data_IF_297965118002
#
_entry.id   IF_297965118002
#
_cell.length_a   1.000
_cell.length_b   1.000
_cell.length_c   1.000
_cell.angle_alpha   90.00
_cell.angle_beta   90.00
_cell.angle_gamma   90.00
#
_symmetry.space_group_name_H-M   'P 1'
#
loop_
_entity.id
_entity.type
_entity.pdbx_description
1 polymer ?
#
# COMPACT_ATOMS: atom_id res chain seq x y z
N UNK A 1 -15.55 6.32 -11.80
CA UNK A 1 -14.31 5.69 -12.64
C UNK A 1 -13.12 7.07 -12.00
N UNK A 2 -12.62 6.66 -10.54
CA UNK A 2 -11.54 8.02 -10.77
C UNK A 2 -10.01 7.14 -11.18
N UNK A 3 -10.34 7.57 -12.66
CA UNK A 3 -8.93 7.01 -13.41
C UNK A 3 -7.72 7.41 -12.86
N UNK A 4 -7.20 6.77 -12.06
CA UNK A 4 -5.22 7.89 -11.97
C UNK A 4 -5.13 7.72 -12.92
N UNK A 5 -4.86 9.15 -14.08
CA UNK A 5 -4.16 9.24 -15.33
C UNK A 5 -2.71 8.38 -15.22
N UNK A 6 -2.38 7.47 -14.83
CA UNK A 6 -0.89 8.14 -14.23
C UNK A 6 0.10 9.22 -14.15
N UNK A 7 0.96 9.05 -13.81
CA UNK A 7 2.39 10.05 -13.29
C UNK A 7 3.41 9.93 -14.22
N UNK A 8 3.86 10.39 -14.70
CA UNK A 8 5.24 10.25 -15.30
C UNK A 8 6.56 10.76 -14.51
N UNK A 9 7.03 10.23 -13.90
CA UNK A 9 7.95 10.46 -12.92
C UNK A 9 9.39 10.65 -13.46
N UNK A 10 10.11 11.52 -12.86
CA UNK A 10 11.05 11.72 -13.45
C UNK A 10 12.57 12.08 -12.31
N UNK A 11 13.63 11.81 -12.68
CA UNK A 11 14.62 12.23 -12.01
C UNK A 11 14.58 13.70 -11.83
N UNK A 12 15.27 14.86 -10.33
CA UNK A 12 15.37 16.05 -10.74
C UNK A 12 15.95 16.42 -11.81
N UNK A 13 17.35 15.95 -12.32
CA UNK A 13 17.81 16.42 -13.70
C UNK A 13 17.56 16.18 -14.98
N UNK A 14 16.38 15.49 -15.11
CA UNK A 14 15.54 15.03 -16.09
C UNK A 14 15.17 16.29 -17.01
N UNK A 15 15.10 16.43 -18.24
CA UNK A 15 14.39 17.32 -19.18
C UNK A 15 13.74 16.85 -20.03
N UNK A 16 13.04 16.14 -20.01
CA UNK A 16 11.93 15.77 -20.51
C UNK A 16 10.59 16.43 -20.45
N UNK A 17 9.68 16.47 -21.66
CA UNK A 17 8.75 17.57 -21.46
C UNK A 17 7.76 17.17 -20.49
N UNK A 18 7.19 15.87 -20.40
CA UNK A 18 6.33 15.20 -19.38
C UNK A 18 6.29 14.81 -18.07
N UNK A 19 8.12 15.23 -17.87
CA UNK A 19 8.27 15.25 -16.31
C UNK A 19 7.40 16.53 -15.36
N UNK A 20 7.23 16.35 -14.74
CA UNK A 20 6.05 17.87 -13.58
C UNK A 20 7.42 19.08 -13.69
N UNK A 21 8.22 18.63 -13.70
CA UNK A 21 9.28 20.03 -13.45
C UNK A 21 10.62 19.69 -13.83
N UNK A 22 10.38 19.93 -15.44
CA UNK A 22 11.40 19.44 -15.92
C UNK A 22 12.93 20.32 -15.93
N UNK A 23 13.83 19.88 -16.22
CA UNK A 23 15.30 20.75 -15.83
C UNK A 23 15.61 21.64 -16.86
N UNK A 24 15.82 22.86 -16.59
CA UNK A 24 16.59 23.75 -17.79
C UNK A 24 17.42 23.44 -18.30
N UNK A 25 17.67 24.16 -19.48
CA UNK A 25 19.03 23.67 -19.95
C UNK A 25 20.50 24.55 -19.63
N UNK A 26 20.14 25.51 -18.56
CA UNK A 26 20.92 26.25 -17.76
C UNK A 26 21.15 26.20 -16.35
N UNK A 27 20.41 25.06 -15.96
CA UNK A 27 20.18 24.43 -14.33
C UNK A 27 21.32 23.51 -14.66
N UNK A 28 22.37 23.77 -13.71
CA UNK A 28 23.47 22.50 -13.35
C UNK A 28 22.73 21.25 -13.03
N UNK A 29 23.02 19.85 -13.50
CA UNK A 29 23.47 18.52 -12.95
C UNK A 29 22.97 18.62 -11.43
N UNK A 30 22.15 18.41 -10.39
CA UNK A 30 22.54 18.07 -8.66
C UNK A 30 23.09 16.34 -8.70
N UNK A 31 22.70 15.54 -9.58
CA UNK A 31 23.15 14.24 -9.53
C UNK A 31 22.71 13.90 -8.14
N UNK A 32 21.46 14.28 -8.10
CA UNK A 32 20.62 13.94 -6.36
C UNK A 32 20.70 12.51 -6.14
N UNK A 33 20.52 11.79 -7.25
CA UNK A 33 20.26 10.18 -7.96
C UNK A 33 20.36 10.08 -9.07
N UNK A 34 20.45 8.31 -9.55
CA UNK A 34 20.26 8.17 -10.88
C UNK A 34 19.26 8.86 -11.59
N UNK A 35 19.70 8.73 -12.51
CA UNK A 35 18.90 9.33 -14.09
C UNK A 35 17.61 8.25 -14.15
N UNK A 36 16.13 8.99 -13.82
CA UNK A 36 15.31 7.90 -14.40
C UNK A 36 13.94 8.82 -14.81
N UNK A 37 13.72 8.22 -16.06
CA UNK A 37 12.25 8.86 -16.43
C UNK A 37 11.30 7.87 -16.70
N UNK A 38 10.15 7.46 -16.40
CA UNK A 38 9.18 6.35 -16.59
C UNK A 38 7.65 6.98 -16.26
N UNK A 39 6.70 6.53 -16.85
CA UNK A 39 5.45 6.67 -17.02
C UNK A 39 4.70 5.58 -15.59
N UNK A 40 4.24 5.73 -14.26
CA UNK A 40 3.67 5.15 -13.60
C UNK A 40 1.48 5.10 -13.47
N UNK A 41 1.73 3.89 -13.66
CA UNK A 41 -0.14 3.82 -13.59
C UNK A 41 -0.54 3.20 -12.21
N UNK A 42 -1.89 3.32 -12.49
CA UNK A 42 -2.18 2.75 -10.75
C UNK A 42 -3.60 2.23 -11.35
N UNK A 43 -4.17 1.15 -11.10
CA UNK A 43 -5.27 0.18 -11.23
C UNK A 43 -6.59 0.45 -10.02
N UNK A 44 -7.29 1.46 -9.93
CA UNK A 44 -8.02 1.92 -8.44
C UNK A 44 -9.61 1.75 -9.14
N UNK A 45 -10.08 1.54 -7.84
CA UNK A 45 -11.89 1.76 -8.00
C UNK A 45 -12.35 2.27 -6.81
N UNK A 46 -13.41 3.05 -6.74
CA UNK A 46 -14.44 3.28 -5.63
C UNK A 46 -15.38 2.82 -5.56
N UNK A 47 -16.06 2.22 -4.60
CA UNK A 47 -17.42 1.80 -4.82
C UNK A 47 -18.44 2.63 -3.15
N UNK A 48 -19.26 2.73 -3.64
CA UNK A 48 -19.87 3.45 -2.41
C UNK A 48 -20.76 2.69 -1.39
N UNK A 49 -20.75 2.48 -0.93
CA UNK A 49 -21.08 1.72 0.20
C UNK A 49 -22.16 2.34 0.87
N UNK A 50 -23.52 1.76 1.41
CA UNK A 50 -24.57 2.51 1.96
C UNK A 50 -24.36 2.54 3.57
N UNK A 51 -24.96 3.42 3.69
CA UNK A 51 -25.56 4.18 4.84
C UNK A 51 -25.49 3.10 6.55
N UNK A 52 -25.81 2.18 6.12
CA UNK A 52 -25.95 1.13 6.66
C UNK A 52 -24.35 0.93 7.48
N UNK A 53 -23.69 1.16 6.21
CA UNK A 53 -21.88 0.61 6.51
C UNK A 53 -21.48 1.20 7.84
N UNK A 54 -22.00 2.35 8.30
CA UNK A 54 -21.64 3.29 9.34
C UNK A 54 -21.96 2.98 10.67
N UNK A 55 -23.01 2.01 10.45
CA UNK A 55 -23.97 2.05 11.95
C UNK A 55 -24.00 0.52 12.52
N UNK A 56 -23.01 -0.40 11.87
CA UNK A 56 -22.61 -2.05 12.62
C UNK A 56 -21.25 -2.05 11.55
N UNK A 57 -20.52 -3.51 12.18
CA UNK A 57 -19.10 -3.91 11.61
C UNK A 57 -19.38 -4.36 10.53
N UNK A 58 -18.66 -4.43 9.55
CA UNK A 58 -18.63 -4.96 8.16
C UNK A 58 -17.11 -5.78 8.13
N UNK A 59 -17.77 -6.97 7.46
CA UNK A 59 -16.30 -7.58 6.91
C UNK A 59 -16.14 -7.55 5.73
N UNK A 60 -14.41 -6.60 5.64
CA UNK A 60 -13.77 -6.73 4.72
C UNK A 60 -12.75 -7.81 4.52
N UNK A 61 -12.49 -8.38 3.04
CA UNK A 61 -12.22 -9.15 2.78
C UNK A 61 -10.98 -9.08 1.36
N UNK A 62 -9.75 -9.08 1.39
CA UNK A 62 -9.10 -9.04 0.07
C UNK A 62 -8.36 -10.92 0.06
N UNK A 63 -8.69 -11.53 -0.96
CA UNK A 63 -8.26 -12.34 -1.37
C UNK A 63 -7.12 -11.93 -2.69
N UNK A 64 -5.75 -12.74 -2.42
CA UNK A 64 -4.70 -12.82 -3.09
C UNK A 64 -4.83 -13.88 -3.35
N UNK A 65 -4.33 -14.28 -4.86
CA UNK A 65 -3.39 -15.34 -5.49
C UNK A 65 -2.29 -14.66 -6.42
N UNK A 66 -1.77 -15.42 -6.17
CA UNK A 66 -0.09 -15.24 -7.33
C UNK A 66 -0.26 -16.06 -8.45
N UNK A 67 0.74 -15.97 -9.26
CA UNK A 67 0.90 -16.79 -10.51
C UNK A 67 -0.13 -16.11 -12.11
N UNK A 68 0.35 -17.13 -12.81
CA UNK A 68 0.06 -17.03 -14.26
C UNK A 68 -1.80 -16.65 -14.19
N UNK A 69 -2.67 -17.69 -13.32
CA UNK A 69 -4.04 -17.67 -13.05
C UNK A 69 -4.57 -16.32 -11.58
N UNK A 70 -3.51 -16.17 -11.56
CA UNK A 70 -3.70 -15.07 -10.02
C UNK A 70 -4.68 -14.28 -10.06
N UNK A 71 -4.93 -13.61 -8.88
CA UNK A 71 -5.77 -12.61 -8.95
C UNK A 71 -5.85 -11.55 -7.67
N UNK A 72 -6.40 -10.45 -7.31
CA UNK A 72 -6.94 -9.53 -6.54
C UNK A 72 -8.28 -9.22 -5.94
N UNK A 73 -8.70 -9.97 -5.54
CA UNK A 73 -10.03 -9.74 -5.11
C UNK A 73 -10.72 -8.80 -3.76
N UNK A 74 -11.46 -7.54 -4.27
CA UNK A 74 -12.13 -7.00 -2.45
C UNK A 74 -13.53 -7.43 -2.43
N UNK A 75 -13.73 -8.07 -1.62
CA UNK A 75 -14.95 -8.23 -1.52
C UNK A 75 -15.67 -7.93 -0.17
N UNK A 76 -16.97 -7.54 0.04
CA UNK A 76 -17.43 -7.03 1.13
C UNK A 76 -18.70 -8.21 1.59
N UNK A 77 -18.70 -8.33 2.90
CA UNK A 77 -19.82 -9.32 3.38
C UNK A 77 -19.39 -11.29 2.75
N UNK A 78 -18.53 -11.34 2.17
CA UNK A 78 -18.39 -12.16 1.46
C UNK A 78 -18.92 -12.64 -0.14
N UNK A 79 -19.47 -11.24 -0.55
CA UNK A 79 -20.12 -10.85 -1.97
C UNK A 79 -18.30 -9.88 -2.95
N UNK A 80 -18.41 -10.34 -4.04
CA UNK A 80 -17.17 -9.91 -4.36
C UNK A 80 -17.46 -8.50 -5.06
N UNK A 81 -16.69 -7.10 -4.86
CA UNK A 81 -16.58 -6.13 -5.23
C UNK A 81 -16.29 -5.83 -6.51
N UNK A 82 -14.88 -6.05 -6.70
CA UNK A 82 -13.86 -6.05 -7.64
C UNK A 82 -12.59 -6.69 -8.04
N UNK A 83 -12.36 -7.17 -9.16
CA UNK A 83 -11.45 -7.97 -8.96
C UNK A 83 -10.15 -7.55 -10.04
N UNK A 84 -9.19 -7.77 -9.66
CA UNK A 84 -8.23 -7.43 -10.88
C UNK A 84 -7.12 -9.22 -11.52
N UNK A 85 -7.23 -9.33 -11.89
CA UNK A 85 -7.00 -10.85 -12.74
C UNK A 85 -5.14 -10.65 -13.37
N UNK A 86 -3.99 -12.08 -12.87
CA UNK A 86 -2.98 -11.36 -13.59
C UNK A 86 -2.70 -11.28 -15.21
N UNK A 87 -3.92 -11.55 -15.92
CA UNK A 87 -3.98 -10.88 -17.51
C UNK A 87 -3.76 -9.96 -17.61
N UNK A 88 -4.56 -8.84 -16.48
CA UNK A 88 -4.73 -7.19 -16.33
C UNK A 88 -3.53 -6.83 -16.82
N UNK A 89 -2.02 -7.16 -16.14
CA UNK A 89 -0.94 -7.08 -15.84
C UNK A 89 0.02 -7.92 -17.10
N UNK A 90 -0.33 -8.82 -17.46
CA UNK A 90 0.84 -9.86 -17.89
C UNK A 90 0.38 -9.36 -19.90
N UNK A 91 -0.68 -9.28 -20.27
CA UNK A 91 -1.87 -9.12 -21.63
C UNK A 91 -1.32 -7.63 -21.82
N UNK A 92 -0.42 -7.05 -21.70
CA UNK A 92 -0.14 -5.52 -21.90
C UNK A 92 -0.48 -5.16 -23.43
N UNK A 93 -0.88 -4.52 -24.23
CA UNK A 93 -0.47 -3.72 -25.12
C UNK A 93 0.67 -3.81 -25.82
N UNK A 94 1.02 -4.11 -27.03
CA UNK A 94 2.35 -4.37 -27.64
C UNK A 94 2.62 -3.28 -28.69
N UNK A 95 3.37 -2.78 -28.80
CA UNK A 95 4.04 -2.19 -30.50
C UNK A 95 4.11 -2.98 -31.09
N UNK A 96 4.73 -3.05 -32.42
CA UNK A 96 5.61 -3.88 -33.24
C UNK A 96 6.24 -4.35 -32.94
N UNK A 97 7.30 -3.84 -31.89
CA UNK A 97 8.53 -4.36 -31.73
C UNK A 97 8.44 -5.39 -30.27
N UNK A 98 6.94 -5.42 -30.04
CA UNK A 98 6.95 -6.07 -28.29
C UNK A 98 7.68 -5.25 -27.13
N UNK A 99 7.81 -4.44 -27.08
CA UNK A 99 8.35 -3.98 -26.41
C UNK A 99 8.18 -3.43 -24.97
N UNK A 100 7.22 -3.81 -25.05
CA UNK A 100 6.32 -3.57 -23.45
C UNK A 100 6.74 -4.99 -22.16
N UNK A 101 7.57 -4.98 -21.61
CA UNK A 101 7.70 -5.95 -20.18
C UNK A 101 6.59 -6.40 -20.20
N UNK A 102 6.30 -8.41 -20.10
CA UNK A 102 5.16 -8.44 -19.27
C UNK A 102 5.66 -8.26 -18.16
N UNK A 103 4.68 -8.32 -17.41
CA UNK A 103 4.51 -8.10 -15.96
C UNK A 103 4.20 -9.56 -15.10
N UNK A 104 4.44 -9.52 -14.04
CA UNK A 104 3.81 -10.75 -13.48
C UNK A 104 2.68 -10.34 -12.63
N UNK A 105 1.73 -11.68 -11.61
CA UNK A 105 1.16 -10.99 -11.04
C UNK A 105 1.66 -10.55 -9.50
N UNK A 106 1.56 -9.52 -8.54
CA UNK A 106 2.29 -9.29 -7.61
C UNK A 106 2.44 -10.41 -6.59
N UNK A 107 3.84 -10.45 -6.08
CA UNK A 107 4.32 -12.22 -5.69
C UNK A 107 5.32 -11.25 -4.05
N UNK A 108 5.74 -9.77 -4.08
CA UNK A 108 6.12 -9.29 -3.40
C UNK A 108 5.95 -9.07 -1.62
N UNK A 109 6.05 -9.25 -1.00
CA UNK A 109 6.26 -9.21 0.56
C UNK A 109 5.20 -7.56 0.72
N UNK A 110 3.88 -8.38 1.01
CA UNK A 110 3.18 -7.03 1.46
C UNK A 110 2.41 -6.88 2.92
N UNK A 111 2.44 -5.31 3.70
CA UNK A 111 1.81 -5.09 4.84
C UNK A 111 0.11 -4.46 4.64
N UNK A 112 -0.49 -4.96 5.30
CA UNK A 112 -1.71 -4.16 6.10
C UNK A 112 -2.03 -2.56 6.50
N UNK A 113 -2.16 -2.06 6.10
CA UNK A 113 -2.34 -0.31 6.66
C UNK A 113 -3.60 0.01 6.65
N UNK A 114 -4.11 0.17 8.12
CA UNK A 114 -5.54 0.53 8.44
C UNK A 114 -5.83 1.92 8.99
N UNK A 115 -6.27 2.61 8.52
CA UNK A 115 -5.83 4.67 9.02
C UNK A 115 -6.78 5.20 8.31
N UNK A 116 -7.74 6.54 9.21
CA UNK A 116 -8.40 7.08 9.21
C UNK A 116 -7.52 8.15 8.07
N UNK A 117 -8.18 8.58 6.75
CA UNK A 117 -7.27 9.98 6.10
C UNK A 117 -8.28 11.03 6.26
N UNK A 118 -7.77 12.24 6.47
CA UNK A 118 -8.94 13.01 5.83
C UNK A 118 -7.88 14.24 4.40
N UNK A 119 -8.68 14.15 3.20
CA UNK A 119 -7.80 14.93 2.15
C UNK A 119 -8.75 15.49 1.89
N UNK A 120 -8.17 17.17 1.39
CA UNK A 120 -9.26 17.97 0.83
C UNK A 120 -9.29 17.75 -0.91
N UNK A 121 -8.33 17.03 -1.43
CA UNK A 121 -8.57 16.55 -2.63
C UNK A 121 -9.53 15.19 -3.14
N UNK A 122 -9.81 14.24 -2.30
CA UNK A 122 -10.18 12.94 -2.33
C UNK A 122 -11.67 12.99 -1.49
N UNK A 123 -11.47 13.47 -0.98
CA UNK A 123 -13.09 13.56 0.28
C UNK A 123 -13.32 14.86 0.43
N UNK A 124 -14.41 14.47 2.02
CA UNK A 124 -15.05 15.68 2.19
C UNK A 124 -13.97 16.39 2.77
N UNK A 125 -14.35 17.83 3.05
CA UNK A 125 -13.82 18.94 3.55
C UNK A 125 -14.41 18.93 5.00
N UNK A 126 -13.84 19.21 6.42
CA UNK A 126 -14.14 19.52 7.38
C UNK A 126 -15.26 20.81 7.36
N UNK A 127 -15.85 21.43 8.04
CA UNK A 127 -16.78 22.56 7.89
C UNK A 127 -15.60 23.75 8.30
N UNK A 128 -15.50 24.86 7.62
CA UNK A 128 -14.54 25.42 8.30
C UNK A 128 -13.01 25.52 8.08
N UNK A 129 -12.78 24.47 7.16
CA UNK A 129 -11.64 24.17 6.98
C UNK A 129 -10.24 25.54 7.28
N UNK A 130 -9.05 25.39 8.06
CA UNK A 130 -8.28 26.15 8.32
C UNK A 130 -8.85 26.92 10.31
N UNK A 131 -9.92 26.66 10.31
CA UNK A 131 -10.94 27.14 11.28
C UNK A 131 -11.23 26.27 12.44
N UNK A 132 -11.86 26.97 13.56
CA UNK A 132 -12.97 26.01 14.56
C UNK A 132 -14.01 25.27 13.44
N UNK A 133 -14.05 24.10 13.54
CA UNK A 133 -15.36 23.70 12.89
C UNK A 133 -16.27 24.07 13.20
N UNK A 134 -17.19 24.50 14.16
CA UNK A 134 -18.10 25.13 14.48
C UNK A 134 -18.30 26.44 13.54
N UNK A 135 -17.13 27.26 13.34
CA UNK A 135 -17.13 28.71 12.96
C UNK A 135 -18.00 29.54 14.04
N UNK A 136 -18.57 30.07 13.38
CA UNK A 136 -19.37 31.20 14.23
C UNK A 136 -20.63 30.46 15.50
N UNK A 137 -20.44 28.96 15.20
CA UNK A 137 -21.94 28.09 16.03
C UNK A 137 -23.33 28.54 15.18
N UNK A 138 -23.60 29.64 14.10
CA UNK A 138 -25.03 29.47 13.67
C UNK A 138 -26.01 28.81 12.57
N UNK A 139 -24.76 27.83 11.84
CA UNK A 139 -25.14 27.15 11.11
C UNK A 139 -25.66 25.36 11.99
N UNK A 140 -26.74 25.00 12.03
CA UNK A 140 -27.17 23.69 12.95
C UNK A 140 -26.68 22.27 11.80
N UNK A 141 -26.19 22.67 10.33
CA UNK A 141 -25.90 21.42 10.02
C UNK A 141 -24.15 21.09 10.34
N UNK A 142 -23.68 22.39 10.43
CA UNK A 142 -22.02 22.23 10.56
C UNK A 142 -22.44 21.84 12.00
N UNK A 143 -22.90 22.21 12.89
CA UNK A 143 -22.86 22.11 14.55
C UNK A 143 -22.86 20.87 14.22
N UNK A 144 -24.36 20.12 13.89
CA UNK A 144 -23.94 18.75 13.83
C UNK A 144 -23.01 17.63 12.98
N UNK A 145 -22.39 18.27 12.29
CA UNK A 145 -21.03 17.48 11.57
C UNK A 145 -20.36 17.72 12.83
N UNK A 146 -19.79 18.74 13.43
CA UNK A 146 -18.74 19.02 14.42
C UNK A 146 -18.87 17.99 16.37
N UNK A 147 -20.23 18.32 16.34
CA UNK A 147 -21.12 17.50 17.14
C UNK A 147 -20.24 15.99 17.10
N UNK A 148 -19.70 15.29 15.88
CA UNK A 148 -19.80 14.08 15.68
C UNK A 148 -18.21 13.91 16.02
N UNK A 149 -17.39 14.78 16.34
CA UNK A 149 -16.04 14.67 16.06
C UNK A 149 -15.36 14.23 18.06
N UNK A 150 -14.64 13.29 18.42
CA UNK A 150 -13.50 12.55 17.75
C UNK A 150 -14.56 11.81 16.63
N UNK A 151 -14.45 11.08 15.62
CA UNK A 151 -14.68 9.55 14.71
C UNK A 151 -14.33 8.71 14.85
N UNK A 152 -14.43 7.59 15.05
CA UNK A 152 -13.15 6.18 15.67
C UNK A 152 -13.82 5.28 14.28
N UNK A 153 -12.78 4.75 13.66
CA UNK A 153 -12.61 3.76 13.00
C UNK A 153 -12.55 2.28 14.24
N UNK A 154 -13.59 1.24 14.04
CA UNK A 154 -13.62 0.08 15.07
C UNK A 154 -12.92 -0.92 14.28
N UNK A 155 -12.22 -1.27 14.82
CA UNK A 155 -11.48 -2.87 14.09
C UNK A 155 -12.08 -3.75 15.47
N UNK A 156 -12.64 -4.48 14.75
CA UNK A 156 -13.43 -5.93 16.33
C UNK A 156 -12.09 -6.79 15.87
N UNK A 157 -11.83 -7.59 14.69
CA UNK A 157 -10.50 -8.51 14.64
C UNK A 157 -10.08 -7.86 13.52
N UNK A 158 -8.97 -8.69 13.09
CA UNK A 158 -8.03 -9.21 11.18
C UNK A 158 -8.20 -10.56 11.89
N UNK A 159 -8.11 -11.29 10.59
CA UNK A 159 -7.83 -12.24 10.14
C UNK A 159 -7.14 -12.60 9.00
N UNK A 160 -5.35 -13.13 8.66
CA UNK A 160 -4.76 -13.44 7.87
C UNK A 160 -4.51 -14.81 7.53
N UNK A 161 -5.36 -15.71 6.72
CA UNK A 161 -5.22 -16.60 6.44
C UNK A 161 -3.87 -17.08 5.39
N UNK A 162 -3.29 -17.85 4.75
CA UNK A 162 -2.79 -18.71 4.27
C UNK A 162 -3.06 -19.46 3.16
N UNK A 163 -3.30 -19.80 2.15
CA UNK A 163 -3.32 -21.26 1.60
C UNK A 163 -2.31 -22.56 1.51
N UNK A 164 -2.60 -23.00 2.37
CA UNK A 164 -1.42 -24.53 2.26
C UNK A 164 -2.11 -25.63 1.60
N UNK A 165 -3.24 -24.99 0.64
CA UNK A 165 -3.33 -26.26 -0.65
C UNK A 165 -2.46 -27.09 -1.18
N UNK A 166 -2.95 -28.51 -1.76
CA UNK A 166 -1.37 -28.69 -2.49
C UNK A 166 -2.72 -29.04 -4.35
N UNK A 167 -3.88 -28.01 -4.36
CA UNK A 167 -4.29 -27.97 -5.31
C UNK A 167 -4.09 -26.30 -6.28
N UNK A 168 -3.60 -26.07 -5.65
CA UNK A 168 -3.07 -24.39 -6.23
C UNK A 168 -1.94 -24.84 -7.71
N UNK A 169 -2.19 -23.91 -8.11
CA UNK A 169 -1.42 -23.56 -9.57
C UNK A 169 0.17 -23.82 -9.41
N UNK A 170 0.84 -24.36 -9.50
CA UNK A 170 2.33 -24.96 -9.48
C UNK A 170 3.16 -23.20 -9.73
N UNK A 171 2.83 -22.34 -10.09
CA UNK A 171 2.92 -20.79 -9.60
C UNK A 171 2.61 -19.83 -8.57
N UNK A 172 1.85 -20.77 -7.57
CA UNK A 172 1.18 -19.97 -6.61
C UNK A 172 2.64 -20.30 -5.70
N UNK A 173 3.11 -18.88 -5.43
CA UNK A 173 4.26 -18.95 -3.91
C UNK A 173 3.78 -18.09 -3.03
N UNK A 174 2.42 -18.41 -2.23
CA UNK A 174 1.98 -17.67 -1.08
C UNK A 174 3.06 -18.97 0.18
N UNK A 175 3.62 -17.58 0.92
CA UNK A 175 4.84 -18.26 1.72
C UNK A 175 4.56 -17.52 3.03
N UNK A 176 5.03 -17.94 4.16
CA UNK A 176 4.65 -17.13 5.21
C UNK A 176 6.16 -16.61 5.56
N UNK A 177 6.36 -15.03 5.98
CA UNK A 177 7.66 -14.39 6.36
C UNK A 177 7.90 -13.42 5.40
N UNK A 178 8.88 -12.49 5.72
CA UNK A 178 9.47 -11.66 4.60
C UNK A 178 10.52 -11.59 3.52
N UNK A 179 10.94 -12.94 3.94
CA UNK A 179 12.34 -13.84 3.07
C UNK A 179 12.22 -15.29 2.75
N UNK A 180 10.97 -15.53 1.81
CA UNK A 180 11.00 -16.78 1.68
C UNK A 180 12.25 -17.25 0.97
N UNK A 181 12.89 -18.42 0.57
CA UNK A 181 13.68 -18.51 -0.41
C UNK A 181 13.53 -18.75 -1.74
N UNK A 182 12.50 -18.66 -2.42
CA UNK A 182 11.80 -18.29 -3.58
C UNK A 182 12.09 -16.69 -4.03
N UNK A 183 11.88 -15.69 -2.71
CA UNK A 183 12.06 -14.36 -3.10
C UNK A 183 13.13 -14.05 -1.76
N UNK A 184 14.17 -14.04 -1.42
CA UNK A 184 14.88 -13.97 -1.24
C UNK A 184 15.26 -12.04 -0.74
N UNK A 185 14.35 -11.53 -0.23
CA UNK A 185 13.76 -10.10 -0.10
C UNK A 185 15.33 -9.67 1.06
N UNK A 186 15.58 -10.23 2.05
CA UNK A 186 16.33 -9.48 2.83
C UNK A 186 18.26 -9.74 2.21
N UNK A 187 18.44 -10.49 1.30
CA UNK A 187 19.20 -10.75 0.85
C UNK A 187 19.14 -9.41 -0.59
N UNK A 188 18.25 -9.01 -1.29
CA UNK A 188 17.85 -8.39 -2.06
C UNK A 188 18.16 -6.62 -1.59
N UNK A 189 17.48 -6.28 -0.07
CA UNK A 189 17.77 -5.15 0.67
C UNK A 189 19.31 -5.10 1.00
N UNK A 190 19.60 -6.10 0.96
CA UNK A 190 21.47 -5.54 2.02
C UNK A 190 21.96 -5.23 -0.02
N UNK A 191 22.15 -5.71 -0.77
CA UNK A 191 22.69 -5.80 -2.33
C UNK A 191 22.29 -4.31 -2.77
N UNK A 192 20.77 -3.84 -2.43
CA UNK A 192 20.42 -2.55 -3.01
C UNK A 192 20.30 -0.96 -1.88
N UNK A 193 20.99 -1.31 -0.73
CA UNK A 193 20.65 -0.80 0.45
C UNK A 193 20.88 1.02 0.52
N UNK A 194 21.23 1.52 -0.92
CA UNK A 194 20.98 2.56 -1.20
C UNK A 194 20.19 3.20 -1.67
N UNK A 195 19.09 2.08 -2.03
CA UNK A 195 16.96 2.35 -2.75
C UNK A 195 16.37 2.48 -1.07
N UNK A 196 17.18 1.54 -0.18
CA UNK A 196 16.17 1.18 1.42
C UNK A 196 16.60 2.36 2.08
N UNK A 197 18.01 3.08 2.44
CA UNK A 197 17.97 4.60 3.12
C UNK A 197 18.58 5.22 2.78
N UNK A 198 18.75 6.38 3.27
CA UNK A 198 19.51 8.04 3.00
C UNK A 198 20.03 8.32 4.35
N UNK A 199 20.49 9.59 4.38
CA UNK A 199 20.85 10.16 5.90
C UNK A 199 19.90 10.34 6.98
N UNK A 200 19.09 10.48 6.75
CA UNK A 200 17.88 11.10 7.58
C UNK A 200 16.97 9.74 8.02
N UNK A 201 16.96 8.87 6.93
CA UNK A 201 16.25 7.24 6.91
C UNK A 201 16.87 6.18 6.66
N UNK A 202 17.61 6.33 8.08
CA UNK A 202 18.93 4.70 7.75
C UNK A 202 17.66 3.14 7.80
N UNK A 203 18.13 2.06 7.67
CA UNK A 203 17.45 0.75 7.94
C UNK A 203 17.63 0.38 8.86
N UNK A 204 17.12 0.39 9.73
CA UNK A 204 16.69 -0.10 11.09
C UNK A 204 15.95 -1.06 11.54
N UNK A 205 16.87 -2.88 11.82
CA UNK A 205 16.57 -4.03 12.37
C UNK A 205 15.18 -3.72 13.10
N UNK A 206 13.92 -3.60 13.14
CA UNK A 206 13.11 -3.94 14.15
C UNK A 206 12.40 -5.05 14.46
N UNK A 207 12.42 -5.16 15.80
CA UNK A 207 12.52 -6.28 16.58
C UNK A 207 10.92 -6.26 16.64
N UNK A 208 10.10 -7.19 15.90
CA UNK A 208 8.49 -7.20 16.00
C UNK A 208 7.95 -7.44 17.59
N UNK A 209 7.11 -6.60 17.53
CA UNK A 209 6.17 -6.85 18.89
C UNK A 209 5.14 -7.66 18.99
N UNK A 210 5.10 -9.01 18.16
CA UNK A 210 4.78 -10.17 18.26
C UNK A 210 4.43 -10.22 19.78
N UNK A 211 3.10 -11.33 20.28
CA UNK A 211 2.73 -11.66 21.53
C UNK A 211 3.25 -12.61 20.91
N UNK A 212 4.34 -13.97 21.36
CA UNK A 212 4.70 -15.26 21.60
C UNK A 212 3.51 -16.40 22.30
N UNK A 213 3.23 -17.18 21.89
CA UNK A 213 2.54 -18.16 22.47
C UNK A 213 3.50 -19.08 23.17
N UNK A 214 4.49 -19.74 22.10
CA UNK A 214 5.31 -20.78 22.41
C UNK A 214 6.94 -20.33 22.02
N UNK A 215 8.38 -21.36 22.91
CA UNK A 215 9.04 -20.21 22.96
C UNK A 215 9.61 -20.98 21.66
N UNK A 216 8.86 -21.50 20.55
CA UNK A 216 9.60 -21.74 18.95
C UNK A 216 9.03 -20.58 18.22
N UNK A 217 8.45 -19.68 18.50
CA UNK A 217 7.50 -18.47 17.83
C UNK A 217 8.40 -17.25 18.39
N UNK A 218 9.58 -17.35 19.46
CA UNK A 218 9.84 -16.36 19.75
C UNK A 218 11.26 -16.49 19.57
N UNK A 219 11.96 -16.54 18.21
CA UNK A 219 13.57 -16.41 18.40
C UNK A 219 13.67 -14.92 18.22
N UNK A 220 13.41 -14.21 19.15
CA UNK A 220 15.10 -12.73 19.24
C UNK A 220 16.23 -13.21 19.40
N UNK A 221 16.84 -12.84 18.73
CA UNK A 221 18.40 -12.90 18.88
C UNK A 221 18.86 -11.85 19.38
N UNK A 222 19.57 -12.37 20.57
CA UNK A 222 21.11 -11.84 21.28
C UNK A 222 20.26 -10.46 21.60
N UNK A 223 21.20 -9.76 22.86
CA UNK A 223 21.24 -8.37 23.45
C UNK A 223 20.55 -7.82 23.65
N UNK A 224 19.02 -7.90 23.72
CA UNK A 224 17.83 -7.43 23.91
C UNK A 224 16.79 -8.59 24.80
N UNK A 225 17.37 -9.67 24.58
CA UNK A 225 16.47 -10.53 25.89
C UNK A 225 16.74 -10.17 26.97
N UNK A 226 17.59 -9.36 27.88
CA UNK A 226 17.86 -9.09 28.84
C UNK A 226 16.98 -8.20 29.53
N UNK A 227 16.22 -7.20 28.97
CA UNK A 227 15.42 -6.41 29.89
C UNK A 227 14.27 -7.18 30.02
N UNK A 228 13.85 -7.55 31.52
CA UNK A 228 12.65 -8.03 31.97
C UNK A 228 11.53 -6.74 31.43
N UNK A 229 10.40 -7.13 31.34
CA UNK A 229 9.23 -6.60 30.77
C UNK A 229 8.97 -5.50 32.29
N UNK A 230 9.14 -4.73 32.82
CA UNK A 230 8.86 -3.39 33.72
C UNK A 230 7.18 -3.94 33.73
N UNK A 231 6.16 -4.96 34.61
CA UNK A 231 5.42 -4.98 34.52
C UNK A 231 4.31 -3.33 35.59
#
# INVERSE_FOLDING_TARGET
>A
MNSYMGAYLCDPDNSDARCASPRNSTTPKSNAMDPFNYQMDAISSNWPIHLGAYTDYLVYQLEWVTGKNGYVRWMLAGNPLFEVTADSFSNVPQNSNSSNPQKVMLEEPMSLIFNVALSSSWGTKPPNAGGACRGDGSDETVNKICDEFPMLMKIDYIRLYQDQGDDLDADNYMQVGCDPSSHPTKEWIQGHIDEYQDNDNLVTEVIGKAFCETNSDCTVGSNYAKTDLIT
#
